data_IF_019719913520
#
_entry.id   IF_019719913520
#
_cell.length_a   1.000
_cell.length_b   1.000
_cell.length_c   1.000
_cell.angle_alpha   90.00
_cell.angle_beta   90.00
_cell.angle_gamma   90.00
#
_symmetry.space_group_name_H-M   'P 1'
#
loop_
_entity.id
_entity.type
_entity.pdbx_description
1 polymer ?
#
# COMPACT_ATOMS: atom_id res chain seq x y z
N UNK A 1 -3.23 46.83 -7.58
CA UNK A 1 -2.28 46.75 -6.82
C UNK A 1 -1.05 47.54 -8.03
N UNK A 2 -0.15 48.61 -7.48
CA UNK A 2 0.25 48.90 -8.90
C UNK A 2 1.80 48.21 -9.09
N UNK A 3 1.92 47.11 -9.15
CA UNK A 3 3.40 46.63 -9.18
C UNK A 3 4.30 47.01 -10.62
N UNK A 4 4.99 47.63 -9.61
CA UNK A 4 6.31 48.06 -11.00
C UNK A 4 7.42 47.14 -11.44
N UNK A 5 7.47 46.15 -10.19
CA UNK A 5 8.95 44.72 -10.35
C UNK A 5 8.18 44.24 -11.79
N UNK A 6 8.56 43.65 -12.57
CA UNK A 6 8.46 42.60 -13.10
C UNK A 6 8.17 41.14 -12.69
N UNK A 7 7.82 40.06 -12.87
CA UNK A 7 7.85 39.20 -12.36
C UNK A 7 7.71 37.82 -13.34
N UNK A 8 8.48 37.26 -13.65
CA UNK A 8 8.49 35.86 -14.42
C UNK A 8 8.57 34.59 -14.60
N UNK A 9 7.98 33.73 -15.10
CA UNK A 9 8.20 32.23 -15.00
C UNK A 9 9.16 31.65 -16.10
N UNK A 10 9.69 30.64 -15.19
CA UNK A 10 10.77 29.68 -16.53
C UNK A 10 10.18 29.62 -17.41
N UNK A 11 9.96 29.94 -18.97
CA UNK A 11 9.24 28.87 -19.65
C UNK A 11 9.68 27.97 -20.41
N UNK A 12 8.83 27.46 -21.19
CA UNK A 12 8.52 26.06 -21.51
C UNK A 12 7.57 25.07 -20.56
N UNK A 13 7.63 23.93 -20.03
CA UNK A 13 6.98 23.26 -19.21
C UNK A 13 5.76 24.05 -18.17
N UNK A 14 6.33 25.25 -17.54
CA UNK A 14 5.21 26.45 -16.76
C UNK A 14 4.20 26.63 -17.61
N UNK A 15 4.37 26.66 -18.57
CA UNK A 15 2.60 27.25 -19.64
C UNK A 15 2.16 26.35 -19.94
N UNK A 16 2.21 24.75 -20.04
CA UNK A 16 1.67 23.75 -20.36
C UNK A 16 1.27 23.24 -18.84
N UNK A 17 2.21 23.67 -17.66
CA UNK A 17 1.06 23.09 -16.07
C UNK A 17 0.23 24.33 -15.88
N UNK A 18 0.56 25.57 -16.35
CA UNK A 18 -0.54 26.30 -16.18
C UNK A 18 -1.96 26.31 -17.10
N UNK A 19 -1.93 25.50 -17.89
CA UNK A 19 -2.90 25.16 -18.68
C UNK A 19 -3.87 24.22 -18.29
N UNK A 20 -3.30 22.72 -17.44
CA UNK A 20 -3.53 21.83 -16.65
C UNK A 20 -4.29 22.28 -15.61
N UNK A 21 -3.64 23.70 -14.91
CA UNK A 21 -4.37 23.71 -13.38
C UNK A 21 -5.40 24.40 -13.78
N UNK A 22 -5.60 25.25 -14.81
CA UNK A 22 -7.16 25.99 -15.69
C UNK A 22 -7.67 24.95 -15.58
N UNK A 23 -7.57 23.90 -16.57
CA UNK A 23 -8.62 22.78 -17.08
C UNK A 23 -8.85 21.95 -15.52
N UNK A 24 -8.19 21.45 -14.58
CA UNK A 24 -8.47 20.73 -14.00
C UNK A 24 -8.71 21.43 -12.25
N UNK A 25 -9.11 22.46 -12.53
CA UNK A 25 -9.81 23.77 -11.11
C UNK A 25 -10.73 22.88 -10.42
N UNK A 26 -11.24 21.69 -10.66
CA UNK A 26 -12.12 20.80 -9.94
C UNK A 26 -11.57 20.21 -8.99
N UNK A 27 -10.30 20.09 -9.02
CA UNK A 27 -9.59 19.06 -8.20
C UNK A 27 -8.75 20.61 -6.79
N UNK A 28 -9.42 21.63 -6.99
CA UNK A 28 -8.90 23.17 -5.86
C UNK A 28 -9.75 22.90 -4.85
N UNK A 29 -8.91 23.69 -3.98
CA UNK A 29 -9.94 24.21 -2.93
C UNK A 29 -11.55 24.67 -3.10
N UNK A 30 -12.26 24.81 -2.19
CA UNK A 30 -13.65 25.66 -2.55
C UNK A 30 -13.22 27.08 -2.81
N UNK A 31 -12.41 27.42 -2.48
CA UNK A 31 -12.47 28.76 -1.96
C UNK A 31 -12.16 29.06 -3.34
N UNK A 32 -11.01 28.44 -4.23
CA UNK A 32 -10.52 29.03 -5.54
C UNK A 32 -11.34 28.86 -6.86
N UNK A 33 -12.21 27.54 -6.72
CA UNK A 33 -13.71 26.85 -6.85
C UNK A 33 -14.69 28.30 -7.28
N UNK A 34 -14.76 29.09 -5.91
CA UNK A 34 -15.67 30.03 -5.64
C UNK A 34 -14.91 31.21 -6.62
N UNK A 35 -13.94 31.36 -6.85
CA UNK A 35 -13.67 32.61 -7.21
C UNK A 35 -13.52 32.15 -8.50
N UNK A 36 -13.04 31.67 -9.01
CA UNK A 36 -13.29 30.99 -10.70
C UNK A 36 -14.12 31.29 -11.20
N UNK A 37 -15.17 31.27 -10.82
CA UNK A 37 -16.84 32.53 -11.00
C UNK A 37 -16.74 33.66 -11.62
N UNK A 38 -15.93 34.47 -10.78
CA UNK A 38 -15.78 35.91 -10.94
C UNK A 38 -14.17 36.28 -12.12
N UNK A 39 -13.38 35.14 -11.97
CA UNK A 39 -12.06 35.33 -11.90
C UNK A 39 -11.50 33.94 -12.63
N UNK A 40 -10.56 34.03 -13.28
CA UNK A 40 -9.92 32.60 -12.98
C UNK A 40 -8.67 32.74 -12.01
N UNK A 41 -8.54 32.49 -11.07
CA UNK A 41 -7.11 32.58 -10.67
C UNK A 41 -5.53 32.21 -11.06
N UNK A 42 -5.85 31.57 -11.83
CA UNK A 42 -4.43 30.95 -12.72
C UNK A 42 -4.20 32.07 -13.93
N UNK A 43 -5.06 32.94 -14.20
CA UNK A 43 -5.10 34.18 -15.33
C UNK A 43 -3.82 35.49 -14.75
N UNK A 44 -2.56 35.05 -14.81
CA UNK A 44 -1.53 35.40 -14.40
C UNK A 44 -1.31 36.84 -15.14
N UNK A 45 -2.04 38.05 -14.52
CA UNK A 45 -2.12 39.31 -15.55
C UNK A 45 -0.47 40.20 -15.42
N UNK A 46 0.64 39.79 -14.33
CA UNK A 46 1.88 40.42 -13.94
C UNK A 46 2.52 39.40 -14.32
N UNK A 47 2.47 38.33 -14.70
CA UNK A 47 3.42 37.20 -14.72
C UNK A 47 3.72 36.84 -15.78
N UNK A 48 5.18 37.12 -16.68
CA UNK A 48 5.07 36.89 -17.94
C UNK A 48 6.53 35.65 -18.18
N UNK A 49 6.64 35.25 -19.60
CA UNK A 49 7.79 34.19 -19.85
C UNK A 49 9.03 35.24 -19.92
N UNK A 50 9.79 34.14 -19.29
CA UNK A 50 11.26 34.74 -18.83
C UNK A 50 12.25 34.26 -20.30
N UNK A 51 12.62 35.32 -21.01
CA UNK A 51 13.31 34.55 -21.77
C UNK A 51 14.98 34.66 -22.02
N UNK A 52 15.59 33.95 -22.49
CA UNK A 52 17.32 33.81 -21.71
C UNK A 52 17.88 35.01 -22.41
N UNK A 53 17.50 35.55 -22.88
CA UNK A 53 18.52 37.29 -22.89
C UNK A 53 17.94 37.78 -21.84
N UNK A 54 17.02 37.56 -20.94
CA UNK A 54 17.05 38.56 -19.64
C UNK A 54 17.29 38.14 -18.38
N UNK A 55 18.43 37.10 -18.68
CA UNK A 55 19.35 36.84 -18.05
C UNK A 55 20.15 37.66 -17.08
N UNK A 56 20.78 38.75 -18.30
CA UNK A 56 22.22 40.00 -18.71
C UNK A 56 21.43 41.17 -18.19
N UNK A 57 19.86 41.09 -18.16
CA UNK A 57 19.16 42.51 -18.34
C UNK A 57 19.16 43.45 -16.92
N UNK A 58 19.59 44.42 -16.97
CA UNK A 58 19.92 45.09 -15.84
C UNK A 58 18.14 45.61 -15.12
N UNK A 59 18.33 45.47 -13.87
CA UNK A 59 17.14 46.16 -13.18
C UNK A 59 16.63 44.86 -12.31
N UNK A 60 15.48 45.16 -11.19
CA UNK A 60 15.39 44.59 -10.02
C UNK A 60 14.15 43.46 -11.02
N UNK A 61 14.39 42.10 -10.90
CA UNK A 61 12.70 41.10 -11.35
C UNK A 61 12.73 40.02 -10.86
N UNK A 62 11.18 39.89 -10.28
CA UNK A 62 11.59 38.35 -9.59
C UNK A 62 11.38 37.31 -10.52
N UNK A 63 11.91 36.00 -10.70
CA UNK A 63 12.39 34.72 -11.34
C UNK A 63 11.94 33.90 -11.11
N UNK A 64 10.92 33.18 -11.19
CA UNK A 64 10.53 31.82 -10.72
C UNK A 64 11.40 30.48 -11.62
N UNK A 65 12.48 29.98 -11.17
CA UNK A 65 13.18 29.06 -11.68
C UNK A 65 13.10 27.93 -11.67
N UNK A 66 12.76 26.79 -12.41
CA UNK A 66 12.83 25.45 -12.22
C UNK A 66 14.24 24.85 -12.43
N UNK A 67 14.54 23.83 -12.12
CA UNK A 67 14.08 22.74 -11.03
C UNK A 67 14.30 23.61 -9.89
N UNK A 68 13.36 23.68 -8.62
CA UNK A 68 13.08 24.26 -7.45
C UNK A 68 14.38 24.05 -6.61
N UNK A 69 15.46 22.74 -6.62
CA UNK A 69 16.37 22.32 -5.81
C UNK A 69 17.48 23.01 -6.58
N UNK A 70 17.91 23.46 -7.64
CA UNK A 70 19.00 23.63 -8.38
C UNK A 70 19.65 22.53 -9.06
N UNK A 71 18.87 21.53 -9.24
CA UNK A 71 19.82 20.51 -9.71
C UNK A 71 20.40 20.29 -11.13
N UNK A 72 20.26 21.61 -12.32
CA UNK A 72 20.39 21.36 -13.41
C UNK A 72 18.94 22.15 -13.37
N UNK A 73 19.70 22.54 -14.86
CA UNK A 73 18.35 23.42 -16.10
C UNK A 73 18.80 24.82 -15.93
N UNK A 74 17.47 25.35 -16.16
CA UNK A 74 17.59 26.66 -16.36
C UNK A 74 17.67 27.29 -15.15
N UNK A 75 17.55 27.14 -13.75
CA UNK A 75 17.73 27.33 -12.40
C UNK A 75 18.98 27.28 -12.38
N UNK A 76 19.66 26.47 -12.81
CA UNK A 76 21.16 26.33 -12.56
C UNK A 76 22.05 27.07 -13.55
N UNK A 77 21.32 27.35 -14.29
CA UNK A 77 22.07 28.69 -15.28
C UNK A 77 21.71 29.86 -15.06
N UNK A 78 20.58 30.52 -14.03
CA UNK A 78 20.21 31.38 -14.02
C UNK A 78 21.67 31.50 -12.50
N UNK A 79 21.50 30.53 -11.95
CA UNK A 79 22.18 30.62 -10.54
C UNK A 79 23.41 30.97 -10.27
N UNK A 80 24.52 30.03 -11.70
CA UNK A 80 25.38 30.61 -11.71
C UNK A 80 25.61 32.04 -12.59
N UNK A 81 25.10 32.55 -12.69
CA UNK A 81 25.02 34.04 -13.21
C UNK A 81 24.57 35.30 -11.99
N UNK A 82 24.30 35.04 -11.21
CA UNK A 82 23.15 35.68 -10.42
C UNK A 82 23.43 35.08 -9.02
N UNK A 83 24.18 34.30 -8.36
CA UNK A 83 24.28 33.67 -7.38
C UNK A 83 25.88 34.96 -6.91
N UNK A 84 26.72 34.89 -8.16
CA UNK A 84 27.84 36.20 -7.73
C UNK A 84 27.56 37.72 -7.09
N UNK A 85 26.74 38.22 -6.96
CA UNK A 85 25.96 39.57 -6.83
C UNK A 85 25.15 39.83 -5.62
N UNK A 86 26.15 40.50 -4.60
CA UNK A 86 25.44 40.52 -2.91
C UNK A 86 23.92 41.36 -2.72
N UNK A 87 23.50 41.62 -4.66
CA UNK A 87 22.42 42.87 -4.43
C UNK A 87 21.11 41.38 -4.54
N UNK A 88 21.58 40.47 -4.91
CA UNK A 88 20.42 39.43 -5.52
C UNK A 88 20.14 38.46 -4.04
N UNK A 89 18.71 38.07 -4.36
CA UNK A 89 18.14 37.53 -3.02
C UNK A 89 17.66 35.77 -3.90
N UNK A 90 18.25 34.55 -3.16
CA UNK A 90 17.70 33.31 -3.80
C UNK A 90 16.91 32.59 -2.93
N UNK A 91 16.06 32.58 -3.34
CA UNK A 91 14.66 31.97 -1.98
C UNK A 91 14.42 30.40 -2.83
N UNK A 92 14.81 29.47 -1.64
CA UNK A 92 14.53 28.22 -1.89
C UNK A 92 13.20 27.57 -1.33
N UNK A 93 12.21 26.96 -1.81
CA UNK A 93 10.80 26.49 -1.89
C UNK A 93 10.74 25.57 -0.51
N UNK A 94 11.83 25.10 0.16
CA UNK A 94 11.58 24.38 1.48
C UNK A 94 13.10 23.13 1.52
N UNK A 95 12.23 21.96 1.55
CA UNK A 95 13.21 20.65 1.77
C UNK A 95 13.89 20.28 0.51
N UNK A 96 15.57 20.52 0.34
CA UNK A 96 16.20 19.76 -0.71
C UNK A 96 16.56 18.62 -0.52
N UNK A 97 16.87 17.72 -1.38
CA UNK A 97 17.23 15.86 -1.19
C UNK A 97 19.00 16.45 -1.18
N UNK A 98 19.14 15.63 -0.23
CA UNK A 98 21.04 15.85 -0.07
C UNK A 98 21.42 15.59 -2.04
N UNK A 99 22.56 15.88 -1.59
CA UNK A 99 23.56 15.86 -3.20
C UNK A 99 23.17 16.87 -3.99
N UNK A 100 21.96 17.49 -3.74
CA UNK A 100 21.44 19.14 -4.45
C UNK A 100 22.23 20.48 -4.00
N UNK A 101 22.30 21.37 -4.90
CA UNK A 101 22.89 22.81 -4.94
C UNK A 101 21.71 23.43 -3.99
N UNK A 102 20.67 23.18 -3.86
CA UNK A 102 19.35 23.84 -2.96
C UNK A 102 19.52 23.40 -1.60
N UNK A 103 20.38 21.75 -1.41
CA UNK A 103 20.64 21.23 -0.05
C UNK A 103 22.25 21.81 0.40
N UNK A 104 23.39 22.16 -0.45
CA UNK A 104 24.59 22.21 -0.13
C UNK A 104 24.32 23.91 0.34
N UNK A 105 23.33 24.74 -0.23
CA UNK A 105 23.47 26.23 0.32
C UNK A 105 22.46 26.40 1.32
N UNK A 106 21.72 25.30 1.99
CA UNK A 106 21.00 25.23 3.28
C UNK A 106 21.56 24.90 4.18
N UNK A 107 22.69 23.84 3.83
CA UNK A 107 23.59 23.28 5.17
C UNK A 107 24.85 23.93 5.63
N UNK A 108 25.01 25.13 5.15
CA UNK A 108 26.03 25.78 5.69
C UNK A 108 26.60 27.49 5.27
N UNK A 109 25.70 28.02 4.63
CA UNK A 109 26.04 29.02 4.07
C UNK A 109 27.08 29.17 3.30
N UNK A 110 27.25 28.39 2.23
CA UNK A 110 28.88 28.16 1.49
C UNK A 110 29.20 29.76 0.77
N UNK A 111 30.24 30.25 0.71
CA UNK A 111 30.43 31.03 0.06
C UNK A 111 30.88 30.53 -1.29
N UNK A 112 31.27 28.97 -1.63
CA UNK A 112 31.65 28.89 -2.88
C UNK A 112 30.88 27.45 -3.26
N UNK A 113 30.47 27.11 -4.00
CA UNK A 113 29.79 26.07 -4.64
C UNK A 113 30.74 25.17 -6.02
N UNK A 114 31.36 24.08 -6.12
CA UNK A 114 31.91 23.09 -6.60
C UNK A 114 31.03 22.37 -7.32
N UNK A 115 30.80 22.56 -8.56
CA UNK A 115 30.05 21.53 -9.77
C UNK A 115 30.51 21.11 -10.49
N UNK A 116 31.89 21.02 -10.45
CA UNK A 116 32.87 20.18 -11.40
C UNK A 116 34.40 20.46 -11.02
N UNK A 117 35.41 19.25 -11.28
CA UNK A 117 36.59 19.67 -10.77
C UNK A 117 37.07 21.23 -11.65
N UNK A 118 36.67 21.77 -12.13
CA UNK A 118 37.57 23.06 -12.99
C UNK A 118 35.92 24.10 -13.04
N UNK A 119 34.62 23.74 -12.67
CA UNK A 119 33.88 25.09 -12.43
C UNK A 119 33.54 25.12 -10.80
N UNK A 120 33.56 26.52 -10.49
CA UNK A 120 33.37 26.46 -9.53
C UNK A 120 31.68 27.71 -9.33
N UNK A 121 31.39 28.39 -8.33
CA UNK A 121 30.27 28.96 -8.35
C UNK A 121 30.94 30.26 -7.44
N UNK A 122 31.01 31.44 -7.57
CA UNK A 122 30.90 32.37 -6.01
C UNK A 122 29.44 32.40 -5.36
N UNK A 123 29.25 31.96 -4.44
CA UNK A 123 28.20 32.50 -3.68
C UNK A 123 28.56 33.80 -2.81
N UNK A 124 27.72 35.11 -3.16
CA UNK A 124 27.89 36.26 -2.21
C UNK A 124 25.89 36.42 -2.00
N UNK A 125 25.13 36.30 -3.28
CA UNK A 125 23.72 36.54 -3.40
C UNK A 125 23.05 35.74 -1.46
N UNK A 126 22.17 37.11 -1.37
CA UNK A 126 21.54 36.34 -0.12
C UNK A 126 20.40 34.89 -0.25
N UNK A 127 21.10 34.08 0.84
CA UNK A 127 20.09 32.84 0.41
C UNK A 127 19.12 32.59 1.38
N UNK A 128 17.82 32.56 1.02
CA UNK A 128 16.82 32.55 2.01
C UNK A 128 15.90 31.05 2.22
N UNK A 129 15.53 30.55 3.24
CA UNK A 129 14.69 29.48 2.52
C UNK A 129 13.05 29.62 3.38
N UNK A 130 12.02 29.24 2.03
CA UNK A 130 11.17 29.64 3.08
C UNK A 130 10.54 28.34 2.84
N UNK A 131 9.86 27.77 4.27
CA UNK A 131 9.29 26.64 4.09
C UNK A 131 8.03 26.58 3.83
N UNK A 132 7.94 26.16 2.79
CA UNK A 132 7.00 26.41 1.32
C UNK A 132 6.40 24.75 0.93
N UNK A 133 6.45 23.90 2.36
CA UNK A 133 6.27 22.31 2.19
C UNK A 133 4.59 22.37 2.29
N UNK A 134 4.09 21.45 0.93
CA UNK A 134 2.87 20.75 0.94
C UNK A 134 2.86 19.11 1.96
N UNK A 135 3.73 19.46 2.80
CA UNK A 135 3.35 18.33 3.80
C UNK A 135 3.01 18.26 4.98
N UNK A 136 1.89 17.72 5.75
CA UNK A 136 1.46 18.27 7.13
C UNK A 136 3.03 17.90 8.23
N UNK A 137 2.26 18.53 9.20
CA UNK A 137 3.72 18.64 10.22
C UNK A 137 3.66 17.34 11.01
N UNK A 138 3.88 17.47 11.94
CA UNK A 138 3.69 16.21 13.14
C UNK A 138 2.82 16.28 13.89
N UNK A 139 1.84 17.33 14.13
CA UNK A 139 0.47 17.83 14.99
C UNK A 139 -0.15 17.04 13.85
N UNK A 140 -0.38 17.40 12.39
CA UNK A 140 -1.48 17.15 11.75
C UNK A 140 -1.58 15.30 11.66
N UNK A 141 -0.67 14.50 11.71
CA UNK A 141 -0.23 13.47 11.51
C UNK A 141 -0.64 12.48 12.66
N UNK A 142 -0.24 13.21 13.92
CA UNK A 142 -0.84 12.64 15.29
C UNK A 142 -2.34 13.15 15.15
N UNK A 143 -2.80 14.27 15.02
CA UNK A 143 -4.36 14.70 15.06
C UNK A 143 -5.06 13.20 14.25
N UNK A 144 -4.45 12.81 12.59
CA UNK A 144 -5.11 12.41 11.68
C UNK A 144 -5.31 10.64 12.16
N UNK A 145 -4.15 10.12 13.03
CA UNK A 145 -3.70 8.99 13.74
C UNK A 145 -4.66 8.76 14.70
N UNK A 146 -4.66 9.43 15.77
CA UNK A 146 -5.85 9.39 16.71
C UNK A 146 -7.45 9.71 15.81
N UNK A 147 -7.39 10.53 15.73
CA UNK A 147 -8.74 10.15 14.29
C UNK A 147 -8.82 9.18 13.78
N UNK A 148 -8.22 8.40 12.99
CA UNK A 148 -8.90 7.07 12.47
C UNK A 148 -8.54 5.64 13.82
N UNK A 149 -7.73 6.26 14.20
CA UNK A 149 -7.39 4.92 15.80
C UNK A 149 -6.78 3.14 14.89
N UNK A 150 -5.83 3.44 13.82
CA UNK A 150 -5.77 1.80 13.06
C UNK A 150 -5.21 1.42 14.11
N UNK A 151 -5.08 -0.01 13.49
CA UNK A 151 -4.11 -0.90 14.91
C UNK A 151 -3.11 -1.25 14.50
N UNK A 152 -2.82 -1.28 13.25
CA UNK A 152 -1.16 -0.88 12.85
C UNK A 152 -0.65 0.54 12.16
N UNK A 153 0.44 0.93 12.70
CA UNK A 153 0.78 2.34 11.78
C UNK A 153 2.49 1.93 11.11
N UNK A 154 2.53 2.38 10.05
CA UNK A 154 3.69 2.43 8.92
C UNK A 154 4.31 3.77 8.31
N UNK A 155 5.16 3.87 8.69
CA UNK A 155 5.74 5.05 8.29
C UNK A 155 6.72 5.08 7.21
N UNK A 156 6.90 5.76 6.34
CA UNK A 156 7.51 4.95 5.31
C UNK A 156 7.79 6.90 4.35
N UNK A 157 9.06 7.05 3.48
CA UNK A 157 9.06 8.27 2.78
C UNK A 157 9.38 9.28 3.78
N UNK A 158 10.13 8.89 4.95
CA UNK A 158 10.74 9.83 5.75
C UNK A 158 12.13 10.02 5.20
N UNK A 159 12.96 10.69 6.36
CA UNK A 159 14.34 10.76 7.06
C UNK A 159 14.30 9.95 8.27
N UNK A 160 15.55 8.39 8.58
CA UNK A 160 15.46 8.22 9.31
C UNK A 160 15.27 8.25 10.86
N UNK A 161 16.00 9.77 11.14
CA UNK A 161 15.74 9.79 12.58
C UNK A 161 14.73 10.58 12.62
N UNK A 162 13.79 11.38 11.75
CA UNK A 162 12.61 12.19 11.81
C UNK A 162 11.55 10.99 12.20
N UNK A 163 11.59 9.89 10.95
CA UNK A 163 10.91 8.45 11.97
C UNK A 163 10.74 8.35 12.80
N UNK A 164 11.89 8.15 13.27
CA UNK A 164 12.41 7.59 14.74
C UNK A 164 11.95 7.90 15.78
N UNK A 165 11.56 9.40 16.03
CA UNK A 165 11.21 10.33 16.58
C UNK A 165 9.68 10.08 16.53
N UNK A 166 8.92 9.94 15.37
CA UNK A 166 7.69 10.56 15.60
C UNK A 166 7.04 8.55 15.44
N UNK A 167 7.99 7.77 15.50
CA UNK A 167 7.39 6.25 16.09
C UNK A 167 7.35 6.46 17.72
N UNK A 168 8.42 6.97 18.36
CA UNK A 168 8.26 7.08 19.64
C UNK A 168 7.34 7.74 20.21
N UNK A 169 6.69 8.68 19.59
CA UNK A 169 5.80 9.70 19.70
C UNK A 169 4.31 9.30 19.70
N UNK A 170 4.15 8.14 18.77
CA UNK A 170 3.18 7.31 18.33
C UNK A 170 2.95 6.35 19.55
N UNK A 171 3.70 5.70 19.38
CA UNK A 171 3.66 4.70 20.47
C UNK A 171 3.20 5.02 21.91
N UNK A 172 4.12 5.97 22.68
CA UNK A 172 4.25 7.19 23.78
C UNK A 172 2.46 7.65 24.08
N UNK A 173 2.45 8.09 22.89
CA UNK A 173 0.96 9.24 22.79
C UNK A 173 -0.76 8.36 22.64
N UNK A 174 -0.25 7.56 22.10
CA UNK A 174 -1.44 6.76 21.25
C UNK A 174 -1.79 5.15 21.54
N UNK A 175 -0.51 4.70 22.14
CA UNK A 175 -0.77 3.38 22.42
C UNK A 175 -0.67 2.28 21.09
N UNK A 176 -0.51 2.94 19.96
CA UNK A 176 -0.42 2.06 18.58
C UNK A 176 0.79 1.80 18.01
N UNK A 177 0.70 0.10 17.69
CA UNK A 177 2.01 -0.51 17.29
C UNK A 177 2.34 0.81 16.23
N UNK A 178 4.01 0.75 15.75
CA UNK A 178 4.16 1.79 14.50
C UNK A 178 5.56 0.98 13.98
N UNK A 179 5.66 0.89 12.79
CA UNK A 179 6.68 0.57 12.21
C UNK A 179 7.19 1.45 11.17
N UNK A 180 8.21 1.40 10.92
CA UNK A 180 9.17 2.51 10.03
C UNK A 180 10.74 1.50 9.29
N UNK A 181 9.65 0.30 8.24
CA UNK A 181 10.87 -0.48 8.30
C UNK A 181 11.61 0.38 7.13
N UNK A 182 13.48 -0.48 6.83
CA UNK A 182 14.17 -0.27 5.77
C UNK A 182 13.45 -0.11 4.87
N UNK A 183 14.42 -0.19 3.77
CA UNK A 183 14.03 -0.55 2.24
C UNK A 183 14.24 -2.09 2.25
N UNK A 184 13.46 -2.72 1.10
CA UNK A 184 13.39 -4.54 1.33
C UNK A 184 12.90 -5.21 2.54
N UNK A 185 12.93 -4.68 3.61
CA UNK A 185 12.16 -5.05 4.98
C UNK A 185 11.04 -5.01 4.75
N UNK A 186 10.62 -6.74 5.17
CA UNK A 186 9.09 -6.74 5.24
C UNK A 186 8.48 -6.84 6.66
N UNK A 187 7.46 -6.52 6.99
CA UNK A 187 6.77 -6.27 8.04
C UNK A 187 5.36 -7.14 7.99
N UNK A 188 5.64 -8.34 8.61
CA UNK A 188 4.31 -9.22 8.92
C UNK A 188 3.31 -8.70 9.86
N UNK A 189 2.15 -8.37 9.54
CA UNK A 189 1.05 -7.98 10.66
C UNK A 189 -0.04 -9.26 10.67
N UNK A 190 -0.17 -9.84 11.76
CA UNK A 190 -1.00 -10.61 12.30
C UNK A 190 -2.80 -10.19 11.92
N UNK A 191 -3.41 -10.57 10.61
CA UNK A 191 -4.98 -10.66 10.53
C UNK A 191 -5.51 -11.26 11.17
N UNK A 192 -6.52 -11.42 11.58
CA UNK A 192 -7.67 -12.14 12.03
C UNK A 192 -8.72 -12.17 10.73
N UNK A 193 -8.64 -13.28 10.15
CA UNK A 193 -9.37 -13.77 8.53
C UNK A 193 -10.71 -14.40 9.80
N UNK A 194 -11.89 -13.45 10.05
CA UNK A 194 -12.95 -14.54 10.02
C UNK A 194 -13.75 -14.47 8.79
N UNK A 195 -13.52 -15.49 8.55
CA UNK A 195 -14.08 -16.07 7.37
C UNK A 195 -15.61 -16.17 7.72
N UNK A 196 -16.63 -15.52 6.70
CA UNK A 196 -18.01 -15.67 7.08
C UNK A 196 -18.44 -17.21 6.41
N UNK A 197 -18.85 -18.27 7.52
CA UNK A 197 -19.31 -19.51 6.25
C UNK A 197 -20.40 -19.62 6.01
N UNK A 198 -21.54 -19.35 5.20
CA UNK A 198 -22.78 -19.36 5.30
C UNK A 198 -22.79 -21.19 5.69
N UNK A 199 -24.34 -21.80 6.22
CA UNK A 199 -24.82 -22.86 6.59
C UNK A 199 -25.71 -23.15 5.34
N UNK A 200 -25.94 -24.43 4.76
CA UNK A 200 -27.14 -24.51 4.30
C UNK A 200 -28.00 -25.11 5.17
N UNK A 201 -29.29 -24.62 5.15
CA UNK A 201 -30.75 -25.34 6.06
C UNK A 201 -30.50 -26.51 6.03
N UNK A 202 -30.45 -27.44 5.81
CA UNK A 202 -30.10 -28.51 5.43
C UNK A 202 -28.97 -29.08 6.81
N UNK A 203 -28.22 -28.62 6.76
CA UNK A 203 -27.10 -28.13 7.46
C UNK A 203 -27.11 -28.03 8.97
N UNK A 204 -27.88 -26.86 9.15
CA UNK A 204 -28.31 -26.42 10.46
C UNK A 204 -29.33 -27.10 10.65
N UNK A 205 -30.43 -27.60 9.87
CA UNK A 205 -31.50 -29.10 10.17
C UNK A 205 -30.94 -30.35 11.34
N UNK A 206 -29.79 -30.48 10.29
CA UNK A 206 -28.77 -31.76 10.76
C UNK A 206 -28.23 -31.96 12.46
N UNK A 207 -27.95 -30.45 12.22
CA UNK A 207 -26.87 -30.57 13.80
C UNK A 207 -28.22 -30.10 14.68
N UNK A 208 -29.01 -29.88 14.34
CA UNK A 208 -30.36 -29.79 15.42
C UNK A 208 -31.58 -30.90 15.95
N UNK A 209 -31.29 -32.05 14.50
CA UNK A 209 -31.39 -33.19 15.17
C UNK A 209 -30.80 -34.64 15.43
N UNK A 210 -29.53 -34.52 15.17
CA UNK A 210 -28.48 -35.37 16.38
C UNK A 210 -28.73 -35.71 17.47
N UNK A 211 -29.24 -35.19 18.13
CA UNK A 211 -29.98 -35.18 19.76
C UNK A 211 -30.69 -37.00 19.84
N UNK A 212 -31.03 -37.64 18.58
CA UNK A 212 -31.37 -38.86 18.46
C UNK A 212 -30.50 -40.00 17.84
N UNK A 213 -29.51 -39.99 17.55
CA UNK A 213 -28.60 -41.37 16.99
C UNK A 213 -27.47 -42.07 17.60
N UNK A 214 -27.26 -41.77 18.64
CA UNK A 214 -25.93 -43.28 19.11
C UNK A 214 -26.39 -43.64 18.32
N UNK A 215 -25.29 -44.19 16.79
CA UNK A 215 -25.59 -45.48 16.24
C UNK A 215 -23.81 -45.23 15.68
N UNK A 216 -22.82 -46.23 16.10
CA UNK A 216 -21.85 -47.29 15.88
C UNK A 216 -21.60 -46.57 14.42
N UNK A 217 -20.00 -46.69 13.92
CA UNK A 217 -19.39 -46.94 12.85
C UNK A 217 -19.49 -46.15 11.55
N UNK A 218 -18.86 -44.64 11.75
CA UNK A 218 -17.79 -44.65 10.40
C UNK A 218 -16.61 -44.60 10.52
N UNK A 219 -15.64 -45.64 10.62
CA UNK A 219 -14.49 -45.64 10.73
C UNK A 219 -14.25 -45.20 9.15
N UNK A 220 -13.07 -43.67 8.84
CA UNK A 220 -12.19 -43.61 8.10
C UNK A 220 -11.99 -42.11 8.41
N UNK A 221 -11.50 -41.34 9.07
CA UNK A 221 -11.15 -40.04 9.19
C UNK A 221 -10.08 -39.44 9.55
N UNK A 222 -8.90 -39.55 9.09
CA UNK A 222 -7.44 -38.93 9.74
C UNK A 222 -7.98 -37.38 10.48
N UNK A 223 -8.36 -37.80 11.88
CA UNK A 223 -7.87 -36.45 12.77
C UNK A 223 -6.60 -36.02 13.12
N UNK A 224 -6.23 -35.06 12.73
CA UNK A 224 -5.01 -34.66 13.34
C UNK A 224 -5.41 -34.48 14.79
N UNK A 225 -4.57 -35.43 15.78
CA UNK A 225 -4.05 -35.47 17.21
C UNK A 225 -3.92 -34.17 17.34
N UNK A 226 -4.89 -32.98 17.91
CA UNK A 226 -4.37 -31.87 18.46
C UNK A 226 -5.41 -31.21 19.33
N UNK A 227 -6.97 -31.94 19.74
CA UNK A 227 -7.85 -31.40 20.39
C UNK A 227 -8.01 -31.47 21.56
N UNK A 228 -6.96 -31.65 22.92
CA UNK A 228 -6.91 -31.74 24.11
C UNK A 228 -7.36 -30.90 24.80
N UNK A 229 -8.99 -30.89 25.31
CA UNK A 229 -8.96 -29.42 26.37
C UNK A 229 -10.35 -28.69 25.68
N UNK A 230 -11.88 -29.02 25.70
CA UNK A 230 -12.85 -28.97 25.53
C UNK A 230 -13.80 -29.91 27.17
N UNK A 231 -13.68 -29.28 28.21
CA UNK A 231 -14.81 -30.04 29.23
C UNK A 231 -15.77 -28.77 28.90
N UNK A 232 -17.08 -29.81 28.03
CA UNK A 232 -18.37 -28.94 27.76
C UNK A 232 -18.95 -30.16 26.79
N UNK A 233 -20.36 -30.23 26.41
CA UNK A 233 -21.30 -30.77 25.64
C UNK A 233 -21.38 -30.37 24.36
N UNK A 234 -19.88 -30.11 23.75
CA UNK A 234 -19.52 -29.86 22.10
C UNK A 234 -20.17 -30.81 21.34
N UNK A 235 -21.41 -30.50 21.09
CA UNK A 235 -22.15 -31.26 19.54
C UNK A 235 -21.35 -30.84 18.56
N UNK A 236 -20.79 -32.27 18.22
CA UNK A 236 -20.03 -32.09 16.69
C UNK A 236 -20.79 -32.18 15.61
N UNK A 237 -20.41 -31.39 15.06
CA UNK A 237 -21.41 -31.55 13.40
C UNK A 237 -20.63 -31.69 12.83
N UNK A 238 -20.72 -32.76 11.96
CA UNK A 238 -19.97 -33.11 10.57
C UNK A 238 -20.35 -32.69 9.54
N UNK A 239 -19.78 -32.01 8.15
CA UNK A 239 -19.96 -31.60 6.87
C UNK A 239 -18.94 -31.16 6.12
N UNK A 240 -19.02 -30.92 5.17
CA UNK A 240 -17.98 -30.57 3.86
C UNK A 240 -18.43 -29.08 3.53
N UNK A 241 -17.09 -28.42 3.65
CA UNK A 241 -16.90 -26.79 3.94
C UNK A 241 -16.22 -26.63 2.41
N UNK A 242 -17.29 -26.15 1.20
CA UNK A 242 -16.91 -25.99 -0.27
C UNK A 242 -16.55 -24.49 -0.17
N UNK A 243 -15.13 -24.52 -0.47
CA UNK A 243 -13.95 -23.09 -0.66
C UNK A 243 -14.15 -22.99 -2.41
N UNK A 244 -14.52 -22.19 -3.01
CA UNK A 244 -14.82 -21.72 -4.21
C UNK A 244 -13.63 -20.03 -4.08
N UNK A 245 -13.13 -20.04 -5.07
CA UNK A 245 -12.33 -18.74 -5.37
C UNK A 245 -13.12 -17.72 -5.28
N UNK A 246 -13.82 -17.80 -5.49
CA UNK A 246 -14.77 -16.36 -6.42
C UNK A 246 -16.43 -16.23 -5.42
N UNK A 247 -16.53 -17.23 -4.60
CA UNK A 247 -18.13 -17.27 -3.69
C UNK A 247 -17.56 -17.25 -1.99
N UNK A 248 -18.52 -17.11 -1.36
CA UNK A 248 -18.62 -17.75 0.28
C UNK A 248 -18.91 -18.46 0.13
N UNK A 249 -17.60 -18.95 1.26
CA UNK A 249 -17.44 -20.34 2.01
C UNK A 249 -18.64 -20.75 2.30
N UNK A 250 -19.12 -22.67 2.12
CA UNK A 250 -20.10 -22.92 2.04
C UNK A 250 -20.21 -24.39 3.10
N UNK A 251 -21.11 -24.10 4.32
CA UNK A 251 -20.59 -25.79 4.95
C UNK A 251 -22.43 -26.24 4.43
N UNK A 252 -21.97 -27.60 3.89
CA UNK A 252 -22.85 -28.34 3.16
C UNK A 252 -23.06 -29.65 4.20
N UNK A 253 -24.10 -30.65 3.65
CA UNK A 253 -24.05 -32.11 4.20
C UNK A 253 -23.94 -32.79 2.91
N UNK A 254 -23.19 -33.60 3.46
CA UNK A 254 -22.92 -34.82 2.23
C UNK A 254 -23.66 -35.05 0.91
N UNK A 255 -24.72 -34.96 1.03
CA UNK A 255 -25.78 -35.57 0.09
C UNK A 255 -25.90 -34.55 -1.01
N UNK A 256 -25.58 -32.90 -0.52
CA UNK A 256 -25.42 -31.48 -1.12
C UNK A 256 -24.57 -31.56 -2.11
N UNK A 257 -23.41 -31.96 -1.80
CA UNK A 257 -22.03 -31.64 -2.34
C UNK A 257 -22.40 -31.71 -4.20
N UNK A 258 -23.00 -33.16 -5.06
CA UNK A 258 -22.67 -33.09 -6.20
C UNK A 258 -24.10 -32.38 -7.06
N UNK A 259 -25.55 -32.26 -6.31
CA UNK A 259 -26.11 -30.99 -6.76
C UNK A 259 -25.31 -29.76 -6.52
N UNK A 260 -24.39 -28.96 -5.86
CA UNK A 260 -24.06 -27.76 -5.58
C UNK A 260 -23.31 -27.87 -6.85
N UNK A 261 -22.26 -28.70 -7.15
CA UNK A 261 -21.03 -29.04 -7.65
C UNK A 261 -21.28 -29.01 -9.45
N UNK A 262 -22.74 -29.48 -9.76
CA UNK A 262 -23.34 -29.58 -10.66
C UNK A 262 -22.29 -30.96 -11.45
N UNK A 263 -21.82 -31.73 -10.56
CA UNK A 263 -20.84 -33.21 -11.06
C UNK A 263 -21.54 -34.52 -10.99
N UNK A 264 -21.20 -35.32 -11.91
CA UNK A 264 -21.88 -37.01 -11.55
C UNK A 264 -20.80 -37.45 -10.66
N UNK A 265 -22.05 -38.55 -9.78
CA UNK A 265 -21.13 -39.13 -8.56
C UNK A 265 -20.41 -40.39 -9.39
N UNK A 266 -19.01 -40.80 -9.36
CA UNK A 266 -18.66 -41.60 -9.73
C UNK A 266 -18.42 -43.12 -8.46
N UNK A 267 -18.82 -44.02 -8.94
CA UNK A 267 -19.11 -45.18 -8.32
C UNK A 267 -18.06 -46.02 -8.59
N UNK A 268 -17.28 -45.86 -7.01
CA UNK A 268 -15.82 -46.98 -7.22
C UNK A 268 -16.39 -47.98 -6.42
N UNK A 269 -16.64 -49.27 -7.07
CA UNK A 269 -16.28 -50.36 -6.18
C UNK A 269 -15.14 -51.43 -6.42
N UNK A 270 -14.54 -51.31 -4.83
CA UNK A 270 -13.31 -52.46 -4.77
C UNK A 270 -14.07 -53.47 -3.99
N UNK A 271 -13.62 -54.16 -5.31
CA UNK A 271 -13.64 -55.84 -4.51
C UNK A 271 -12.71 -56.48 -4.50
N UNK A 272 -12.32 -57.02 -3.04
CA UNK A 272 -11.71 -57.46 -2.54
C UNK A 272 -11.02 -59.17 -2.97
N UNK A 273 -10.06 -59.36 -3.91
CA UNK A 273 -9.71 -60.49 -4.24
C UNK A 273 -9.34 -61.40 -3.14
N UNK A 274 -10.84 -62.04 -2.24
CA UNK A 274 -10.07 -62.98 -1.42
C UNK A 274 -9.83 -64.33 -2.15
N UNK A 275 -8.38 -64.94 -2.35
CA UNK A 275 -8.07 -67.02 -2.65
C UNK A 275 -8.61 -67.41 -1.63
N UNK A 276 -9.93 -68.16 -1.94
CA UNK A 276 -10.09 -69.63 -1.39
C UNK A 276 -9.49 -70.85 -1.79
N UNK A 277 -8.72 -71.63 -1.17
CA UNK A 277 -8.76 -72.92 -1.34
C UNK A 277 -9.69 -73.85 -0.99
N UNK A 278 -10.39 -74.41 -1.98
CA UNK A 278 -11.37 -75.39 -1.93
C UNK A 278 -10.98 -77.02 -1.81
N UNK A 279 -11.04 -77.41 -0.18
CA UNK A 279 -10.19 -79.00 -0.04
C UNK A 279 -10.97 -79.85 -1.22
N UNK A 280 -10.79 -80.86 -1.65
CA UNK A 280 -10.61 -81.92 -2.64
C UNK A 280 -12.06 -83.03 -1.66
N UNK A 281 -12.64 -83.24 -2.54
CA UNK A 281 -14.12 -83.91 -1.87
C UNK A 281 -13.52 -85.23 -2.05
N UNK A 282 -13.44 -85.95 -0.64
CA UNK A 282 -12.90 -87.13 -0.06
C UNK A 282 -14.25 -88.28 -0.92
N UNK A 283 -13.80 -88.62 -1.94
CA UNK A 283 -14.67 -90.57 -2.43
C UNK A 283 -14.10 -91.61 -1.93
N UNK A 284 -14.98 -91.52 -0.81
CA UNK A 284 -14.85 -93.12 -0.48
C UNK A 284 -16.06 -93.92 -1.47
N UNK A 285 -15.73 -94.05 -2.68
CA UNK A 285 -16.83 -95.78 -2.79
C UNK A 285 -15.68 -96.65 -2.59
N UNK A 286 -15.56 -97.66 -1.65
CA UNK A 286 -15.94 -98.83 -1.23
C UNK A 286 -16.09 -99.86 -2.25
N UNK A 287 -15.43 -100.51 -3.81
CA UNK A 287 -15.42 -101.74 -3.97
C UNK A 287 -14.73 -102.47 -3.80
N UNK A 288 -15.48 -103.78 -2.79
CA UNK A 288 -15.43 -104.59 -2.49
C UNK A 288 -16.48 -106.09 -3.17
N UNK A 289 -15.65 -106.70 -3.77
CA UNK A 289 -16.51 -108.36 -4.34
C UNK A 289 -17.10 -108.21 -5.35
N UNK A 290 -16.88 -108.82 -6.33
CA UNK A 290 -16.48 -110.53 -7.08
C UNK A 290 -16.30 -110.81 -7.69
N UNK A 291 -15.95 -111.56 -8.82
CA UNK A 291 -15.46 -112.95 -9.02
C UNK A 291 -16.01 -113.26 -10.45
N UNK A 292 -15.05 -114.01 -10.44
CA UNK A 292 -14.69 -114.73 -11.77
C UNK A 292 -13.89 -114.21 -13.03
#
# INVERSE_FOLDING_TARGET
MNLKIPIYFSAGLTIQANMYYKMLIGWTSQKIKDSYTVHNPFDFKHVCDFQRSFINDPGPCVLFATPGMISGGFSLEVFKRWAPSEKNLVTLPGYCVAGTIGHKLMSGKPTRIDLDKETHIDVRCQIHQLSFSPHTDSKGIMDLTEFLSPSHVILVHGEKPQMSFLKERIESELGMPCYYPANNETVSIPTTKNLKISATDKFIASCSTSQARDSTQKSNLICGNHLSGANGDEKLAEGILLMEKSKDAKILCEDELLQLLGAEGHSLQFEPLLHSRIGEAETDIVDDLASE
#
